data_IF_383719861229
#
_entry.id   IF_383719861229
#
_cell.length_a   1.000
_cell.length_b   1.000
_cell.length_c   1.000
_cell.angle_alpha   90.00
_cell.angle_beta   90.00
_cell.angle_gamma   90.00
#
_symmetry.space_group_name_H-M   'P 1'
#
loop_
_entity.id
_entity.type
_entity.pdbx_description
1 polymer ?
#
# COMPACT_ATOMS: atom_id res chain seq x y z
N UNK A 1 -7.87 0.94 17.67
CA UNK A 1 -7.57 0.50 15.76
C UNK A 1 -8.67 0.69 15.86
N UNK A 2 -9.06 1.54 14.51
CA UNK A 2 -10.14 1.97 13.58
C UNK A 2 -10.16 1.02 12.50
N UNK A 3 -11.34 0.00 12.90
CA UNK A 3 -11.86 -1.01 11.52
C UNK A 3 -12.62 -0.50 10.68
N UNK A 4 -11.48 -0.28 9.19
CA UNK A 4 -12.64 0.70 8.17
C UNK A 4 -13.09 -1.35 6.91
N UNK A 5 -13.95 -1.74 6.97
CA UNK A 5 -14.72 -2.37 5.69
C UNK A 5 -15.03 -1.74 4.05
N UNK A 6 -14.86 -2.88 3.76
CA UNK A 6 -15.34 -2.38 2.15
C UNK A 6 -16.20 -1.17 1.85
N UNK A 7 -17.39 -1.77 2.16
CA UNK A 7 -18.62 -0.82 2.36
C UNK A 7 -18.29 1.28 2.47
N UNK A 8 -17.20 0.93 3.82
CA UNK A 8 -16.98 2.13 3.81
C UNK A 8 -15.99 3.08 3.14
N UNK A 9 -15.19 1.85 2.60
CA UNK A 9 -13.87 2.58 1.74
C UNK A 9 -14.87 2.89 0.08
N UNK A 10 -15.59 1.88 -0.04
CA UNK A 10 -16.77 2.49 -1.45
C UNK A 10 -17.41 3.71 -1.73
N UNK A 11 -17.78 4.21 -0.06
CA UNK A 11 -18.46 5.15 0.28
C UNK A 11 -17.89 6.56 -0.08
N UNK A 12 -16.28 6.74 0.40
CA UNK A 12 -15.42 7.64 0.59
C UNK A 12 -14.05 7.37 -0.62
N UNK A 13 -13.30 6.70 -1.37
CA UNK A 13 -12.89 6.45 -1.99
C UNK A 13 -13.17 6.86 -3.40
N UNK A 14 -12.75 7.94 -3.80
CA UNK A 14 -13.37 8.13 -5.62
C UNK A 14 -11.89 8.40 -6.39
N UNK A 15 -12.45 8.16 -7.40
CA UNK A 15 -10.61 8.73 -8.44
C UNK A 15 -10.20 9.67 -8.14
N UNK A 16 -10.89 11.58 -8.19
CA UNK A 16 -10.80 12.47 -8.88
C UNK A 16 -9.94 12.63 -7.22
N UNK A 17 -10.66 12.54 -6.15
CA UNK A 17 -9.62 12.75 -4.71
C UNK A 17 -8.26 11.45 -4.50
N UNK A 18 -8.18 10.06 -5.18
CA UNK A 18 -7.07 9.46 -5.13
C UNK A 18 -6.03 9.90 -6.13
N UNK A 19 -6.56 10.75 -6.97
CA UNK A 19 -5.38 11.42 -8.25
C UNK A 19 -4.88 12.40 -7.66
N UNK A 20 -5.35 13.31 -6.92
CA UNK A 20 -4.80 14.82 -6.16
C UNK A 20 -3.65 14.03 -5.10
N UNK A 21 -4.33 13.09 -4.45
CA UNK A 21 -3.72 12.45 -3.17
C UNK A 21 -2.21 12.10 -3.29
N UNK A 22 -2.40 11.00 -4.84
CA UNK A 22 -0.87 10.59 -5.73
C UNK A 22 -0.13 11.62 -5.81
N UNK A 23 -0.45 12.47 -6.88
CA UNK A 23 0.21 13.32 -7.13
C UNK A 23 1.20 14.39 -6.09
N UNK A 24 0.18 14.68 -5.09
CA UNK A 24 1.15 15.43 -3.70
C UNK A 24 1.73 14.58 -3.13
N UNK A 25 1.42 12.90 -2.89
CA UNK A 25 2.34 12.52 -2.24
C UNK A 25 3.81 11.95 -3.12
N UNK A 26 3.64 11.69 -3.93
CA UNK A 26 4.81 11.54 -5.26
C UNK A 26 5.74 12.98 -5.53
N UNK A 27 5.28 14.05 -4.79
CA UNK A 27 5.75 15.18 -5.47
C UNK A 27 6.56 15.49 -3.88
N UNK A 28 6.29 14.87 -2.50
CA UNK A 28 6.67 14.87 -1.15
C UNK A 28 8.09 14.11 -1.13
N UNK A 29 8.68 14.40 0.12
CA UNK A 29 9.68 13.85 0.41
C UNK A 29 9.26 12.03 0.79
N UNK A 30 9.47 10.98 0.96
CA UNK A 30 9.01 9.95 1.39
C UNK A 30 9.77 8.99 1.58
N UNK A 31 9.91 7.83 3.00
CA UNK A 31 10.90 6.73 2.03
C UNK A 31 10.27 5.19 2.27
N UNK A 32 10.44 4.82 0.76
CA UNK A 32 9.91 3.05 0.88
C UNK A 32 11.06 2.44 1.00
N UNK A 33 11.37 1.55 1.75
CA UNK A 33 12.41 0.55 1.17
C UNK A 33 11.82 -0.17 0.29
N UNK A 34 12.81 -1.25 -0.07
CA UNK A 34 12.20 -2.48 -0.97
C UNK A 34 11.24 -3.62 -0.30
N UNK A 35 10.58 -3.77 -0.66
CA UNK A 35 9.71 -4.98 -0.75
C UNK A 35 10.39 -5.70 -0.23
N UNK A 36 9.42 -6.81 1.00
CA UNK A 36 9.89 -7.58 1.45
C UNK A 36 9.38 -9.08 0.81
N UNK A 37 9.21 -9.78 0.00
CA UNK A 37 9.17 -10.84 -0.46
C UNK A 37 8.82 -12.13 0.10
N UNK A 38 8.05 -13.05 0.40
CA UNK A 38 7.98 -14.18 0.95
C UNK A 38 6.78 -15.23 0.49
N UNK A 39 7.86 -15.94 -0.34
CA UNK A 39 7.82 -16.87 -1.37
C UNK A 39 6.43 -18.18 -0.78
N UNK A 40 5.24 -18.47 -1.16
CA UNK A 40 4.87 -19.40 -0.43
C UNK A 40 5.18 -21.77 -0.17
N UNK A 41 5.80 -21.36 -2.07
CA UNK A 41 6.59 -22.92 -2.23
C UNK A 41 8.06 -21.97 -2.98
N UNK A 42 8.87 -22.92 -2.75
CA UNK A 42 9.60 -22.88 -3.66
C UNK A 42 10.38 -23.41 -5.05
N UNK A 43 9.22 -24.52 -5.32
CA UNK A 43 8.83 -24.86 -6.96
C UNK A 43 9.03 -23.65 -7.97
N UNK A 44 9.21 -23.80 -9.08
CA UNK A 44 9.97 -22.45 -9.37
C UNK A 44 8.52 -23.03 -11.01
N UNK A 45 7.50 -23.77 -10.59
CA UNK A 45 5.89 -24.14 -10.84
C UNK A 45 5.05 -22.77 -10.04
N UNK A 46 5.34 -22.50 -9.21
CA UNK A 46 4.61 -21.44 -8.19
C UNK A 46 5.06 -20.00 -8.06
N UNK A 47 4.45 -19.23 -7.95
CA UNK A 47 5.38 -18.09 -7.66
C UNK A 47 4.74 -17.03 -6.98
N UNK A 48 3.36 -17.63 -6.17
CA UNK A 48 2.46 -17.45 -4.89
C UNK A 48 3.46 -16.75 -3.76
N UNK A 49 3.39 -15.34 -3.14
CA UNK A 49 3.95 -14.61 -2.24
C UNK A 49 3.22 -14.08 -1.13
N UNK A 50 3.45 -13.53 -0.12
CA UNK A 50 3.33 -12.68 0.43
C UNK A 50 4.17 -11.55 0.75
N UNK A 51 3.57 -10.04 0.35
CA UNK A 51 4.62 -9.22 -0.14
C UNK A 51 4.55 -8.34 0.97
N UNK A 52 5.50 -7.78 1.84
CA UNK A 52 5.15 -7.04 2.63
C UNK A 52 5.49 -5.27 1.93
N UNK A 53 5.31 -3.77 2.18
CA UNK A 53 5.27 -2.91 1.40
C UNK A 53 5.25 -1.91 2.45
N UNK A 54 6.38 -1.70 3.57
CA UNK A 54 6.05 -0.28 4.06
C UNK A 54 6.47 1.03 3.21
N UNK A 55 5.71 1.67 3.90
CA UNK A 55 6.03 3.22 3.42
C UNK A 55 6.06 4.58 4.50
N UNK A 56 6.06 5.52 4.27
CA UNK A 56 6.15 6.76 5.16
C UNK A 56 5.95 8.15 4.69
N UNK A 57 5.54 8.58 5.22
CA UNK A 57 5.98 10.49 4.84
C UNK A 57 6.22 11.16 5.92
N UNK A 58 6.05 12.56 6.07
CA UNK A 58 5.82 13.06 7.68
C UNK A 58 4.50 12.81 7.96
N UNK A 59 3.68 12.62 7.59
CA UNK A 59 2.19 12.24 8.05
C UNK A 59 1.76 11.08 7.98
N UNK A 60 2.19 10.02 7.50
CA UNK A 60 1.20 8.88 7.69
C UNK A 60 2.79 7.40 7.47
N UNK A 61 2.37 6.23 8.16
CA UNK A 61 3.37 5.17 8.22
C UNK A 61 2.35 3.84 7.56
N UNK A 62 2.41 3.72 6.47
CA UNK A 62 1.59 2.47 6.09
C UNK A 62 2.12 1.18 5.98
N UNK A 63 1.67 -0.03 6.20
CA UNK A 63 2.08 -1.32 5.74
C UNK A 63 0.72 -2.05 5.00
N UNK A 64 0.86 -2.52 3.86
CA UNK A 64 0.16 -3.43 3.21
C UNK A 64 0.99 -4.63 2.90
#
# INVERSE_FOLDING_TARGET
MKVIDQTQIDAVLDFDSLRIALQKGFAQQFTMPKRHVYELDKTDTNHDAFAVLPAWNEQVIGVN
#
